data_IF_594994243890
#
_entry.id   IF_594994243890
#
_cell.length_a   1.000
_cell.length_b   1.000
_cell.length_c   1.000
_cell.angle_alpha   90.00
_cell.angle_beta   90.00
_cell.angle_gamma   90.00
#
_symmetry.space_group_name_H-M   'P 1'
#
loop_
_entity.id
_entity.type
_entity.pdbx_description
1 polymer ?
#
# COMPACT_ATOMS: atom_id res chain seq x y z
N UNK A 1 0.41 -4.06 -36.52
CA UNK A 1 1.15 -3.30 -36.46
C UNK A 1 0.96 -2.36 -34.90
N UNK A 2 1.60 -2.42 -33.99
CA UNK A 2 1.66 -1.64 -32.90
C UNK A 2 1.61 -0.31 -33.23
N UNK A 3 0.38 0.18 -32.42
CA UNK A 3 -0.29 1.21 -32.25
C UNK A 3 -0.46 1.62 -30.91
N UNK A 4 0.64 2.10 -30.29
CA UNK A 4 0.24 2.55 -28.64
C UNK A 4 1.54 3.29 -28.46
N UNK A 5 1.36 4.57 -29.37
CA UNK A 5 2.72 5.80 -28.69
C UNK A 5 1.33 6.41 -28.74
N UNK A 6 0.95 6.94 -26.96
CA UNK A 6 0.44 8.03 -26.55
C UNK A 6 -0.23 7.02 -25.11
N UNK A 7 -0.12 6.04 -25.37
CA UNK A 7 -1.30 5.42 -24.25
C UNK A 7 -0.54 4.88 -23.19
N UNK A 8 -0.20 5.57 -22.16
CA UNK A 8 0.67 4.73 -21.09
C UNK A 8 0.13 3.30 -20.96
N UNK A 9 0.80 2.32 -20.63
CA UNK A 9 0.27 0.92 -20.77
C UNK A 9 -0.76 0.60 -19.36
N UNK A 10 -1.97 0.15 -19.53
CA UNK A 10 -2.77 0.34 -18.13
C UNK A 10 -2.03 -0.05 -16.75
N UNK A 11 -1.39 -1.32 -16.66
CA UNK A 11 -0.40 -1.21 -15.63
C UNK A 11 0.68 -0.13 -14.70
N UNK A 12 1.09 -0.16 -16.21
CA UNK A 12 2.17 1.29 -15.65
C UNK A 12 2.13 2.43 -14.54
N UNK A 13 0.40 2.76 -15.28
CA UNK A 13 -0.08 3.54 -14.27
C UNK A 13 -0.59 3.46 -13.00
N UNK A 14 -1.13 2.26 -12.88
CA UNK A 14 -1.14 1.44 -11.36
C UNK A 14 0.42 0.79 -10.77
N UNK A 15 1.01 0.64 -11.78
CA UNK A 15 2.33 0.71 -10.88
C UNK A 15 2.68 1.88 -10.05
N UNK A 16 2.54 3.02 -10.60
CA UNK A 16 2.72 4.55 -9.88
C UNK A 16 1.95 4.34 -8.70
N UNK A 17 0.55 4.20 -9.10
CA UNK A 17 -0.23 4.03 -7.74
C UNK A 17 -0.10 3.53 -6.58
N UNK A 18 0.25 2.15 -7.17
CA UNK A 18 1.25 1.07 -5.81
C UNK A 18 2.42 1.81 -5.54
N UNK A 19 3.23 2.79 -6.11
CA UNK A 19 4.55 3.07 -5.22
C UNK A 19 3.94 4.27 -4.49
N UNK A 20 3.16 5.21 -4.69
CA UNK A 20 2.67 6.21 -4.08
C UNK A 20 1.66 6.03 -3.21
N UNK A 21 1.15 4.88 -2.97
CA UNK A 21 0.57 4.28 -1.96
C UNK A 21 1.10 3.39 -0.60
N UNK A 22 2.70 2.87 -1.07
CA UNK A 22 3.79 2.92 -0.31
C UNK A 22 4.54 3.29 0.10
N UNK A 23 4.55 4.72 -0.54
CA UNK A 23 5.15 5.82 0.23
C UNK A 23 4.17 6.73 1.25
N UNK A 24 2.62 6.90 1.36
CA UNK A 24 2.11 7.48 2.04
C UNK A 24 1.87 6.49 3.29
N UNK A 25 1.73 4.92 3.00
CA UNK A 25 1.79 4.29 3.87
C UNK A 25 3.40 4.48 4.80
N UNK A 26 4.25 4.28 4.57
CA UNK A 26 5.69 4.71 4.97
C UNK A 26 5.84 6.03 6.30
N UNK A 27 5.08 7.30 5.27
CA UNK A 27 5.01 8.07 5.77
C UNK A 27 4.18 8.27 7.22
N UNK A 28 2.90 7.76 6.97
CA UNK A 28 1.63 7.72 7.83
C UNK A 28 2.61 6.45 9.63
N UNK A 29 3.41 5.29 8.62
CA UNK A 29 3.96 4.82 10.12
C UNK A 29 5.30 5.49 10.78
N UNK A 30 6.36 6.19 9.89
CA UNK A 30 7.18 7.50 10.28
C UNK A 30 6.64 8.49 11.73
N UNK A 31 5.21 9.09 10.79
CA UNK A 31 4.71 10.07 11.59
C UNK A 31 3.98 9.55 12.90
N UNK A 32 3.32 7.91 12.80
CA UNK A 32 3.10 7.35 13.91
C UNK A 32 3.67 6.97 15.04
N UNK A 33 5.09 6.96 15.18
CA UNK A 33 6.08 6.60 15.99
C UNK A 33 6.20 7.72 17.34
N UNK A 34 5.95 8.71 16.74
CA UNK A 34 5.43 10.01 17.63
C UNK A 34 4.51 10.14 18.02
N UNK A 35 3.19 9.26 17.84
CA UNK A 35 1.76 9.81 18.74
C UNK A 35 1.72 8.69 19.91
N UNK A 36 0.90 9.33 20.38
CA UNK A 36 0.27 8.89 21.42
C UNK A 36 -1.10 8.63 21.81
N UNK A 37 -1.67 7.36 22.71
CA UNK A 37 -3.11 7.83 23.14
C UNK A 37 -3.73 7.85 21.91
N UNK A 38 -5.09 8.17 21.94
CA UNK A 38 -5.97 8.42 20.89
C UNK A 38 -5.66 8.99 19.62
N UNK A 39 -4.21 9.44 19.32
CA UNK A 39 -4.00 10.13 17.96
C UNK A 39 -3.36 8.98 17.48
N UNK A 40 -2.54 7.91 17.89
CA UNK A 40 -2.18 6.70 17.58
C UNK A 40 -2.95 5.56 17.16
N UNK A 41 -4.57 5.70 17.91
CA UNK A 41 -5.59 4.31 17.40
C UNK A 41 -6.21 5.22 16.03
N UNK A 42 -6.25 6.90 15.98
CA UNK A 42 -6.85 7.58 14.70
C UNK A 42 -5.79 7.26 13.78
N UNK A 43 -4.43 7.08 13.72
CA UNK A 43 -3.28 7.17 12.70
C UNK A 43 -3.59 5.09 12.73
N UNK A 44 -3.96 4.31 13.20
CA UNK A 44 -3.87 3.21 12.85
C UNK A 44 -4.92 3.14 12.16
N UNK A 45 -6.31 3.46 12.80
CA UNK A 45 -7.72 2.87 11.42
C UNK A 45 -7.34 3.92 10.10
N UNK A 46 -6.12 4.34 10.10
CA UNK A 46 -5.96 4.95 8.81
C UNK A 46 -5.28 4.46 8.08
N UNK A 47 -4.17 3.89 8.82
CA UNK A 47 -2.84 3.45 8.35
C UNK A 47 -3.74 1.78 7.90
N UNK A 48 -4.75 1.41 8.33
CA UNK A 48 -5.59 0.10 7.54
C UNK A 48 -6.39 0.53 7.16
N UNK A 49 -7.51 1.36 6.76
CA UNK A 49 -7.64 1.52 5.46
C UNK A 49 -7.01 2.38 4.53
N UNK A 50 -5.87 2.59 4.51
CA UNK A 50 -5.03 2.93 3.10
C UNK A 50 -4.08 1.66 3.00
N UNK A 51 -3.83 0.49 3.82
CA UNK A 51 -2.90 -0.74 3.50
C UNK A 51 -4.62 -1.51 2.76
N UNK A 52 -5.89 -1.55 3.70
CA UNK A 52 -6.84 -2.24 2.12
C UNK A 52 -6.99 -1.41 1.31
N UNK A 53 -6.27 -0.40 0.92
CA UNK A 53 -6.79 0.26 -0.44
C UNK A 53 -5.92 -0.15 -1.45
N UNK A 54 -4.31 -0.24 -0.67
CA UNK A 54 -3.51 -0.99 -1.23
C UNK A 54 -3.02 -2.57 -1.62
N UNK A 55 -4.27 -2.74 -0.85
CA UNK A 55 -4.26 -4.39 -1.27
C UNK A 55 -5.31 -4.80 -1.95
N UNK A 56 -6.03 -3.92 -2.56
CA UNK A 56 -6.70 -4.10 -4.08
C UNK A 56 -6.31 -3.73 -4.92
N UNK A 57 -5.00 -2.56 -4.42
CA UNK A 57 -4.47 -1.71 -5.81
C UNK A 57 -3.38 -3.33 -6.88
N UNK A 58 -2.59 -3.71 -5.47
CA UNK A 58 -1.82 -4.69 -5.70
C UNK A 58 -2.84 -6.64 -6.36
N UNK A 59 -3.77 -6.21 -5.87
CA UNK A 59 -4.79 -7.20 -6.43
C UNK A 59 -5.11 -6.97 -7.82
N UNK A 60 -5.35 -5.52 -8.29
CA UNK A 60 -5.51 -5.37 -9.54
C UNK A 60 -4.91 -5.97 -10.50
N UNK A 61 -3.68 -4.87 -10.07
CA UNK A 61 -1.90 -5.40 -10.59
C UNK A 61 -1.86 -6.64 -10.72
N UNK A 62 -1.96 -7.70 -10.15
CA UNK A 62 -1.65 -9.15 -10.19
C UNK A 62 -2.60 -9.61 -11.29
N UNK A 63 -3.84 -8.82 -11.62
CA UNK A 63 -4.69 -9.63 -12.27
C UNK A 63 -4.63 -8.87 -13.58
N UNK A 64 -4.11 -8.10 -14.45
CA UNK A 64 -3.65 -6.87 -14.89
C UNK A 64 -2.28 -7.48 -16.19
N UNK A 65 -1.42 -7.57 -14.91
CA UNK A 65 0.29 -7.63 -15.62
C UNK A 65 0.25 -9.38 -16.32
N UNK A 66 1.08 -9.46 -17.42
CA UNK A 66 1.01 -10.42 -18.41
C UNK A 66 1.50 -11.66 -17.84
N UNK A 67 3.11 -11.52 -16.23
CA UNK A 67 3.83 -11.93 -16.02
C UNK A 67 4.03 -12.48 -15.13
N UNK A 68 3.52 -13.68 -14.44
CA UNK A 68 3.79 -14.27 -13.10
C UNK A 68 3.05 -13.30 -11.89
N UNK A 69 1.81 -14.46 -11.38
CA UNK A 69 1.36 -13.74 -10.17
C UNK A 69 2.10 -13.59 -9.20
N UNK A 70 2.34 -12.13 -8.92
CA UNK A 70 3.01 -11.68 -8.23
C UNK A 70 2.08 -11.57 -6.61
N UNK A 71 1.57 -12.97 -5.84
CA UNK A 71 1.50 -12.65 -4.25
C UNK A 71 2.00 -11.91 -3.77
N UNK A 72 3.56 -11.75 -4.02
CA UNK A 72 4.36 -10.87 -3.48
C UNK A 72 4.27 -9.46 -3.36
N UNK A 73 3.80 -9.02 -1.79
CA UNK A 73 3.50 -7.86 -1.96
C UNK A 73 1.90 -7.53 -1.27
N UNK A 74 1.24 -8.47 -1.31
CA UNK A 74 -0.11 -8.78 -0.92
C UNK A 74 -0.20 -8.08 0.72
N UNK A 75 -0.76 -6.95 1.49
CA UNK A 75 -1.44 -6.45 2.18
C UNK A 75 -2.08 -6.73 3.29
N UNK A 76 -2.81 -8.24 3.62
CA UNK A 76 -3.69 -8.43 4.48
C UNK A 76 -3.84 -7.33 5.78
N UNK A 77 -5.28 -7.58 6.24
CA UNK A 77 -5.49 -6.63 7.08
C UNK A 77 -4.97 -6.93 8.91
N UNK A 78 -4.15 -8.23 9.27
CA UNK A 78 -4.03 -8.90 9.95
C UNK A 78 -2.13 -8.42 9.83
N UNK A 79 -1.76 -8.33 8.64
CA UNK A 79 -0.07 -8.05 8.24
C UNK A 79 0.07 -6.40 8.48
N UNK A 80 -1.53 -5.86 7.78
CA UNK A 80 -0.90 -4.33 7.77
C UNK A 80 -1.13 -3.74 9.34
N UNK A 81 -2.01 -4.59 10.23
CA UNK A 81 -2.10 -4.38 11.90
C UNK A 81 -1.25 -4.66 12.46
N UNK A 82 -0.42 -5.87 12.35
CA UNK A 82 1.07 -5.79 12.71
C UNK A 82 2.30 -5.14 12.04
N UNK A 83 2.69 -4.56 10.70
CA UNK A 83 3.36 -3.18 10.25
C UNK A 83 3.24 -2.62 11.21
N UNK A 84 1.97 -1.77 11.50
CA UNK A 84 1.96 -0.94 12.26
C UNK A 84 2.06 -0.60 13.74
N UNK A 85 1.61 -2.14 14.48
CA UNK A 85 2.14 -1.98 15.77
C UNK A 85 3.72 -2.40 16.11
N UNK A 86 4.33 -2.78 15.12
CA UNK A 86 5.53 -3.17 14.96
C UNK A 86 6.48 -2.22 15.31
N UNK A 87 5.94 -1.34 13.88
CA UNK A 87 6.64 0.30 13.67
C UNK A 87 6.45 1.34 15.05
N UNK A 88 5.44 1.20 16.06
CA UNK A 88 4.84 2.18 16.90
C UNK A 88 5.23 1.64 18.27
N UNK A 89 6.16 0.70 18.06
CA UNK A 89 6.45 0.01 19.45
C UNK A 89 8.20 0.72 19.79
N UNK A 90 7.91 1.57 19.79
CA UNK A 90 9.30 2.42 20.92
C UNK A 90 9.21 1.84 22.12
N UNK A 91 10.37 0.88 22.20
CA UNK A 91 10.87 0.70 23.82
C UNK A 91 11.30 2.11 24.22
#
# INVERSE_FOLDING_TARGET
MLKLAGETLPWISLGRDIDAAHARLQATLRDAVNLAGGERLRARERYLREAAALDKLLQEYAFVVPTRRLERGRLPPHIAAAQFDAATQTE
#
